data_IF_192100724502
#
_entry.id   IF_192100724502
#
_cell.length_a   1.000
_cell.length_b   1.000
_cell.length_c   1.000
_cell.angle_alpha   90.00
_cell.angle_beta   90.00
_cell.angle_gamma   90.00
#
_symmetry.space_group_name_H-M   'P 1'
#
loop_
_entity.id
_entity.type
_entity.pdbx_description
1 polymer ?
#
# COMPACT_ATOMS: atom_id res chain seq x y z
N UNK A 1 -7.37 18.64 -49.60
CA UNK A 1 -8.38 18.29 -48.08
C UNK A 1 -8.01 16.86 -47.48
N UNK A 2 -7.17 16.10 -48.44
CA UNK A 2 -7.22 14.75 -47.71
C UNK A 2 -6.04 14.88 -46.59
N UNK A 3 -4.90 15.61 -47.18
CA UNK A 3 -3.44 15.60 -46.26
C UNK A 3 -3.88 15.91 -44.88
N UNK A 4 -5.00 17.23 -44.27
CA UNK A 4 -5.04 17.39 -42.61
C UNK A 4 -5.96 16.24 -41.93
N UNK A 5 -6.77 15.16 -42.80
CA UNK A 5 -7.24 14.14 -41.83
C UNK A 5 -6.46 12.82 -41.71
N UNK A 6 -5.30 12.49 -42.50
CA UNK A 6 -4.51 11.59 -42.12
C UNK A 6 -3.35 12.04 -41.08
N UNK A 7 -3.15 13.63 -40.85
CA UNK A 7 -2.41 13.95 -39.96
C UNK A 7 -3.20 13.77 -38.61
N UNK A 8 -4.55 14.49 -38.77
CA UNK A 8 -5.60 13.79 -37.05
C UNK A 8 -5.41 12.80 -36.51
N UNK A 9 -5.84 11.71 -37.58
CA UNK A 9 -6.06 10.09 -37.18
C UNK A 9 -4.51 10.10 -37.29
N UNK A 10 -3.60 10.11 -37.61
CA UNK A 10 -2.30 9.55 -36.89
C UNK A 10 -1.88 10.32 -35.33
N UNK A 11 -2.69 11.48 -35.18
CA UNK A 11 -2.11 11.87 -33.86
C UNK A 11 -2.98 11.14 -33.04
N UNK A 12 -4.29 10.70 -32.77
CA UNK A 12 -5.29 10.44 -32.19
C UNK A 12 -5.16 9.30 -31.97
N UNK A 13 -4.39 8.24 -32.91
CA UNK A 13 -3.54 7.00 -32.69
C UNK A 13 -2.36 6.87 -31.98
N UNK A 14 -1.83 7.97 -32.08
CA UNK A 14 -0.08 8.21 -31.26
C UNK A 14 -0.82 8.03 -30.00
N UNK A 15 -2.03 9.24 -29.55
CA UNK A 15 -2.26 9.70 -28.29
C UNK A 15 -2.84 8.37 -27.55
N UNK A 16 -3.89 7.47 -28.51
CA UNK A 16 -4.01 6.32 -28.12
C UNK A 16 -3.57 5.37 -27.81
N UNK A 17 -2.18 5.15 -28.44
CA UNK A 17 -1.07 4.37 -28.09
C UNK A 17 0.11 4.79 -26.66
N UNK A 18 -0.03 6.22 -26.77
CA UNK A 18 0.51 6.85 -25.57
C UNK A 18 -0.07 6.35 -24.38
N UNK A 19 -1.75 6.84 -24.20
CA UNK A 19 -2.70 6.54 -23.25
C UNK A 19 -2.97 5.14 -22.52
N UNK A 20 -3.11 4.19 -23.96
CA UNK A 20 -2.65 2.86 -24.00
C UNK A 20 -1.74 2.03 -22.81
N UNK A 21 -0.40 3.00 -23.10
CA UNK A 21 0.95 2.98 -22.72
C UNK A 21 0.89 3.06 -20.99
N UNK A 22 0.47 4.24 -20.95
CA UNK A 22 0.35 4.44 -19.69
C UNK A 22 -1.01 4.00 -18.93
N UNK A 23 -2.35 3.42 -19.31
CA UNK A 23 -2.84 2.69 -18.72
C UNK A 23 -2.51 1.10 -18.49
N UNK A 24 -1.74 0.09 -19.25
CA UNK A 24 -1.16 -1.09 -19.39
C UNK A 24 0.07 -1.23 -18.28
N UNK A 25 1.05 0.22 -18.30
CA UNK A 25 2.00 0.57 -17.33
C UNK A 25 1.36 0.41 -15.93
N UNK A 26 -0.06 0.64 -15.16
CA UNK A 26 -0.54 0.72 -14.45
C UNK A 26 -0.76 -0.45 -13.93
N UNK A 27 -0.33 -2.22 -14.59
CA UNK A 27 0.29 -3.00 -13.47
C UNK A 27 1.60 -3.20 -13.13
N UNK A 28 1.62 -3.40 -12.10
CA UNK A 28 2.51 -4.21 -10.78
C UNK A 28 4.00 -4.39 -10.96
N UNK A 29 4.91 -3.61 -12.48
CA UNK A 29 5.91 -4.25 -12.38
C UNK A 29 6.71 -2.79 -12.96
N UNK A 30 6.08 -1.38 -12.52
CA UNK A 30 6.65 -0.26 -12.49
C UNK A 30 8.51 -0.35 -11.52
N UNK A 31 9.27 -0.42 -12.43
CA UNK A 31 10.31 -0.49 -11.15
C UNK A 31 10.27 0.82 -10.70
N UNK A 32 10.84 1.06 -9.62
CA UNK A 32 10.82 2.28 -8.53
C UNK A 32 11.29 3.72 -9.55
N UNK A 33 12.69 3.35 -10.54
CA UNK A 33 12.91 4.48 -10.95
C UNK A 33 11.49 5.00 -11.89
N UNK A 34 10.84 3.89 -13.04
CA UNK A 34 10.11 4.66 -13.66
C UNK A 34 8.70 5.20 -12.92
N UNK A 35 8.38 5.13 -11.75
CA UNK A 35 7.63 5.69 -11.12
C UNK A 35 8.22 7.23 -10.65
N UNK A 36 9.16 7.17 -10.44
CA UNK A 36 10.11 8.56 -9.93
C UNK A 36 10.13 9.40 -11.24
N UNK A 37 10.54 8.56 -12.44
CA UNK A 37 10.60 9.59 -13.79
C UNK A 37 8.86 10.23 -14.33
N UNK A 38 7.91 9.22 -13.78
CA UNK A 38 7.14 10.03 -13.93
C UNK A 38 6.10 10.87 -12.84
N UNK A 39 6.69 11.25 -11.92
CA UNK A 39 7.13 12.05 -10.85
C UNK A 39 7.10 13.17 -11.57
N UNK A 40 8.47 13.05 -11.64
CA UNK A 40 9.33 14.10 -11.90
C UNK A 40 8.31 14.64 -13.49
N UNK A 41 8.21 14.12 -14.74
CA UNK A 41 7.57 14.55 -16.05
C UNK A 41 6.25 15.11 -14.90
N UNK A 42 5.18 14.57 -14.42
CA UNK A 42 3.72 15.39 -13.26
C UNK A 42 4.32 16.84 -13.26
N UNK A 43 5.44 16.70 -11.92
CA UNK A 43 5.73 17.97 -11.62
C UNK A 43 6.10 19.27 -13.00
N UNK A 44 7.03 18.65 -13.80
CA UNK A 44 7.32 19.53 -14.68
C UNK A 44 5.95 20.03 -15.93
N UNK A 45 5.87 19.51 -15.38
CA UNK A 45 4.23 19.98 -16.42
C UNK A 45 2.99 20.30 -15.66
N UNK A 46 2.81 20.84 -14.64
CA UNK A 46 2.18 21.41 -13.61
C UNK A 46 0.65 20.67 -13.43
N UNK A 47 1.20 18.93 -12.97
CA UNK A 47 -0.09 17.93 -13.43
C UNK A 47 0.08 17.39 -12.05
N UNK A 48 -0.90 16.78 -11.34
CA UNK A 48 -1.34 16.22 -9.83
C UNK A 48 -0.18 14.99 -10.41
N UNK A 49 0.66 14.78 -9.05
CA UNK A 49 1.67 14.12 -8.96
C UNK A 49 1.37 12.71 -7.64
N UNK A 50 0.11 13.32 -7.28
CA UNK A 50 -0.05 12.72 -5.52
C UNK A 50 0.12 11.35 -5.11
N UNK A 51 -0.75 10.93 -6.78
CA UNK A 51 -1.42 9.38 -6.92
C UNK A 51 0.16 8.57 -6.94
N UNK A 52 0.94 9.12 -7.97
CA UNK A 52 2.32 8.55 -8.31
C UNK A 52 2.73 8.60 -7.56
N UNK A 53 3.47 9.36 -6.36
CA UNK A 53 3.76 9.73 -4.84
C UNK A 53 3.41 8.45 -3.75
N UNK A 54 2.28 8.18 -3.88
CA UNK A 54 1.54 7.23 -3.23
C UNK A 54 2.13 6.01 -3.55
N UNK A 55 1.97 5.87 -4.51
CA UNK A 55 2.19 4.49 -5.09
C UNK A 55 3.80 4.18 -5.02
N UNK A 56 4.68 5.15 -5.15
CA UNK A 56 6.42 4.98 -4.90
C UNK A 56 6.48 4.63 -3.32
N UNK A 57 5.43 5.37 -2.73
CA UNK A 57 5.40 5.22 -0.80
C UNK A 57 5.30 3.55 -0.55
N UNK A 58 3.89 3.18 -1.47
CA UNK A 58 3.80 1.79 -1.11
C UNK A 58 4.52 1.19 -1.66
N UNK A 59 5.50 0.94 -2.60
CA UNK A 59 6.47 0.59 -3.26
C UNK A 59 7.22 0.45 -1.76
N UNK A 60 7.93 1.05 -1.70
CA UNK A 60 9.44 1.10 -0.52
C UNK A 60 8.58 0.66 0.93
N UNK A 61 7.40 1.21 1.32
CA UNK A 61 7.14 0.43 2.37
C UNK A 61 6.41 -1.57 2.33
N UNK A 62 6.26 -1.93 0.82
CA UNK A 62 6.07 -3.26 0.69
C UNK A 62 6.90 -4.22 1.91
N UNK A 63 8.23 -4.06 1.73
CA UNK A 63 9.06 -4.78 2.77
C UNK A 63 8.80 -4.53 4.05
N UNK A 64 8.62 -3.68 4.66
CA UNK A 64 8.28 -3.24 6.08
C UNK A 64 6.89 -3.32 6.51
N UNK A 65 6.11 -3.65 5.19
CA UNK A 65 4.89 -4.77 5.79
C UNK A 65 4.64 -6.32 6.03
N UNK A 66 5.22 -6.53 5.57
CA UNK A 66 6.31 -8.18 5.45
C UNK A 66 6.84 -7.93 7.03
N UNK A 67 7.26 -7.14 7.37
CA UNK A 67 7.91 -7.14 8.42
C UNK A 67 7.10 -6.93 10.01
N UNK A 68 5.96 -5.96 9.54
CA UNK A 68 5.15 -5.87 10.66
C UNK A 68 3.91 -7.16 10.55
N UNK A 69 3.96 -7.55 9.74
CA UNK A 69 3.24 -8.83 9.56
C UNK A 69 3.99 -10.16 10.60
N UNK A 70 4.73 -9.98 10.45
CA UNK A 70 5.88 -10.65 11.39
C UNK A 70 6.02 -10.69 12.77
N UNK A 71 5.97 -9.62 12.82
CA UNK A 71 5.78 -8.80 14.55
C UNK A 71 4.53 -9.27 15.33
N UNK A 72 3.38 -8.79 14.11
CA UNK A 72 1.71 -9.23 14.55
C UNK A 72 1.99 -10.64 14.80
N UNK A 73 2.75 -11.59 14.62
CA UNK A 73 2.22 -13.03 14.25
C UNK A 73 3.04 -13.41 15.73
N UNK A 74 4.07 -12.42 16.44
CA UNK A 74 4.87 -13.33 17.77
C UNK A 74 4.07 -13.33 18.83
N UNK A 75 2.67 -12.64 19.13
CA UNK A 75 1.68 -12.60 19.80
C UNK A 75 0.96 -13.84 20.11
N UNK A 76 0.76 -14.80 19.03
CA UNK A 76 0.03 -15.86 19.12
C UNK A 76 0.92 -17.08 18.75
N UNK A 77 2.32 -16.80 18.29
CA UNK A 77 3.14 -17.78 18.77
C UNK A 77 3.25 -18.48 19.68
N UNK A 78 3.90 -16.74 20.79
CA UNK A 78 4.38 -17.18 21.97
C UNK A 78 3.50 -17.00 23.05
N UNK A 79 2.23 -16.74 23.29
CA UNK A 79 1.18 -16.90 24.08
C UNK A 79 0.92 -18.31 24.97
N UNK A 80 0.85 -18.41 26.23
CA UNK A 80 0.98 -19.48 27.19
C UNK A 80 0.02 -19.80 27.26
N UNK A 81 -0.97 -19.94 26.11
CA UNK A 81 -2.69 -20.39 27.09
C UNK A 81 -1.90 -22.14 26.33
N UNK A 82 -2.10 -23.19 27.34
CA UNK A 82 -2.25 -24.39 27.48
C UNK A 82 -3.22 -24.70 26.63
N UNK A 83 -4.41 -24.60 26.98
CA UNK A 83 -6.01 -24.75 27.07
C UNK A 83 -6.47 -24.10 25.45
N UNK A 84 -6.37 -22.91 25.46
CA UNK A 84 -6.95 -21.88 24.70
C UNK A 84 -7.34 -23.05 22.72
N UNK A 85 -8.10 -23.50 22.90
CA UNK A 85 -7.84 -23.80 21.31
C UNK A 85 -7.56 -23.41 20.24
N UNK A 86 -6.95 -24.05 19.08
CA UNK A 86 -5.91 -23.84 18.04
C UNK A 86 -6.22 -22.92 17.28
N UNK A 87 -8.06 -23.69 17.45
CA UNK A 87 -9.04 -22.53 16.49
C UNK A 87 -9.16 -21.59 16.77
N UNK A 88 -9.01 -20.96 17.88
CA UNK A 88 -9.53 -19.62 18.11
C UNK A 88 -8.50 -18.65 17.57
N UNK A 89 -7.15 -18.87 17.73
CA UNK A 89 -6.28 -18.38 18.20
C UNK A 89 -6.01 -18.29 16.33
N UNK A 90 -6.14 -18.92 15.51
CA UNK A 90 -5.77 -19.21 14.07
C UNK A 90 -7.19 -17.82 13.46
N UNK A 91 -8.28 -17.87 14.22
CA UNK A 91 -9.66 -17.41 13.69
C UNK A 91 -9.18 -15.84 13.91
N UNK A 92 -8.77 -15.83 14.67
CA UNK A 92 -8.18 -14.37 15.55
C UNK A 92 -6.77 -14.11 14.99
N UNK A 93 -6.05 -14.52 14.52
CA UNK A 93 -4.84 -14.29 13.27
C UNK A 93 -5.38 -14.02 11.65
N UNK A 94 -6.07 -14.42 11.36
CA UNK A 94 -6.99 -14.74 9.74
C UNK A 94 -7.61 -13.26 10.52
N UNK A 95 -8.53 -12.81 11.35
CA UNK A 95 -9.18 -11.54 11.69
C UNK A 95 -8.21 -10.21 11.71
N UNK A 96 -6.78 -10.22 11.90
CA UNK A 96 -6.07 -8.92 12.70
C UNK A 96 -5.18 -8.92 10.69
N UNK A 97 -4.94 -10.28 10.52
CA UNK A 97 -4.19 -10.04 8.76
C UNK A 97 -5.07 -9.51 7.90
N UNK A 98 -6.34 -10.23 7.66
CA UNK A 98 -7.43 -9.56 6.96
C UNK A 98 -7.34 -7.92 7.07
N UNK A 99 -8.22 -7.41 8.62
CA UNK A 99 -7.79 -5.78 8.97
C UNK A 99 -6.76 -5.26 8.98
N UNK A 100 -5.49 -5.95 8.46
CA UNK A 100 -4.45 -5.32 8.29
C UNK A 100 -4.56 -4.93 6.93
N UNK A 101 -4.69 -5.74 5.95
CA UNK A 101 -4.75 -6.14 3.88
C UNK A 101 -5.76 -4.58 4.08
N UNK A 102 -7.08 -4.74 5.15
CA UNK A 102 -8.08 -3.58 4.42
C UNK A 102 -8.06 -1.99 4.89
N UNK A 103 -7.05 -2.23 6.35
CA UNK A 103 -6.35 -0.71 6.22
C UNK A 103 -5.25 -0.46 5.68
N UNK A 104 -4.39 -1.48 5.24
CA UNK A 104 -3.44 -0.67 4.49
C UNK A 104 -3.74 -0.20 2.71
N UNK A 105 -4.53 -1.18 2.61
CA UNK A 105 -5.50 -0.45 1.10
C UNK A 105 -6.14 0.92 1.14
N UNK A 106 -7.22 0.80 2.53
CA UNK A 106 -8.41 1.58 2.11
C UNK A 106 -7.36 2.96 3.11
N UNK A 107 -7.11 3.15 3.67
CA UNK A 107 -6.27 4.46 4.72
C UNK A 107 -5.54 5.41 3.66
N UNK A 108 -4.63 5.16 2.79
CA UNK A 108 -3.93 5.89 2.28
C UNK A 108 -4.58 6.41 1.04
N UNK A 109 -5.24 5.85 0.74
CA UNK A 109 -6.94 6.55 -0.51
C UNK A 109 -7.63 7.25 0.01
N UNK A 110 -8.13 6.99 1.51
CA UNK A 110 -8.85 8.21 2.26
C UNK A 110 -7.84 9.41 2.78
N UNK A 111 -6.83 9.45 2.90
CA UNK A 111 -5.61 10.19 3.35
C UNK A 111 -5.31 11.04 2.16
N UNK A 112 -5.44 10.84 0.76
CA UNK A 112 -5.31 11.59 -0.26
C UNK A 112 -6.08 12.32 -0.18
N UNK A 113 -8.05 12.07 -0.05
CA UNK A 113 -8.99 13.02 -0.51
C UNK A 113 -8.96 14.15 0.76
N UNK A 114 -8.31 13.92 1.72
CA UNK A 114 -8.18 14.84 2.66
C UNK A 114 -6.98 15.64 2.58
N UNK A 115 -6.40 15.17 1.86
CA UNK A 115 -4.89 16.58 1.14
C UNK A 115 -3.92 15.95 2.58
N UNK A 116 -3.56 14.91 2.78
CA UNK A 116 -2.79 14.81 3.56
C UNK A 116 -1.47 13.81 2.72
N UNK A 117 -0.01 14.45 2.95
CA UNK A 117 1.00 14.04 2.75
C UNK A 117 0.89 12.10 2.33
N UNK A 118 1.51 12.07 1.08
CA UNK A 118 1.17 10.58 0.55
C UNK A 118 2.14 10.02 1.51
N UNK A 119 3.31 10.28 1.64
CA UNK A 119 4.35 9.39 2.82
C UNK A 119 3.62 9.10 4.03
N UNK A 120 3.12 10.29 4.12
CA UNK A 120 2.27 9.88 5.93
C UNK A 120 1.29 8.74 6.30
N UNK A 121 0.16 9.44 4.82
CA UNK A 121 -0.81 8.29 4.71
C UNK A 121 -0.20 6.70 4.85
N UNK A 122 0.79 6.30 3.73
CA UNK A 122 1.30 5.11 3.83
C UNK A 122 1.89 4.59 4.85
N UNK A 123 2.05 5.10 5.76
CA UNK A 123 3.52 5.28 6.99
C UNK A 123 2.35 4.82 7.99
N UNK A 124 1.19 5.58 8.37
CA UNK A 124 0.09 5.59 9.29
C UNK A 124 -0.15 4.14 9.26
N UNK A 125 -0.99 3.38 8.59
CA UNK A 125 -1.47 1.85 9.04
C UNK A 125 -0.16 1.29 9.71
N UNK A 126 0.84 1.72 9.07
CA UNK A 126 1.92 0.41 9.60
C UNK A 126 2.37 0.67 11.01
N UNK A 127 2.39 1.70 11.42
CA UNK A 127 2.84 2.30 12.93
C UNK A 127 1.46 2.18 14.13
N UNK A 128 0.04 1.78 13.25
CA UNK A 128 -0.89 2.15 14.01
C UNK A 128 -1.00 0.41 14.08
N UNK A 129 -0.43 -0.53 13.76
CA UNK A 129 -0.12 -2.07 13.42
C UNK A 129 1.03 -2.40 14.57
N UNK A 130 2.14 -1.62 14.77
CA UNK A 130 2.84 -1.95 15.34
C UNK A 130 2.65 -1.61 16.77
N UNK A 131 1.57 -0.51 17.09
CA UNK A 131 1.50 -0.01 18.56
C UNK A 131 0.25 -1.27 18.73
N UNK A 132 -0.52 -1.87 17.87
CA UNK A 132 -1.35 -3.02 18.47
C UNK A 132 -0.76 -4.21 18.79
N UNK A 133 0.26 -4.56 17.89
CA UNK A 133 1.26 -5.88 17.84
C UNK A 133 1.79 -5.75 19.40
N UNK A 134 2.40 -4.43 19.85
CA UNK A 134 2.87 -4.27 20.79
C UNK A 134 1.81 -4.27 22.18
N UNK A 135 0.96 -4.00 21.89
CA UNK A 135 -0.31 -4.44 22.75
C UNK A 135 -0.47 -5.22 23.12
N UNK A 136 -0.86 -5.98 22.06
CA UNK A 136 -0.89 -7.70 21.71
C UNK A 136 0.10 -8.19 23.02
N UNK A 137 0.80 -8.07 22.69
CA UNK A 137 2.51 -8.99 23.15
C UNK A 137 2.45 -8.44 24.74
N UNK A 138 2.24 -7.63 25.03
CA UNK A 138 2.53 -6.71 26.29
C UNK A 138 1.44 -7.58 26.89
N UNK A 139 0.11 -7.54 26.78
CA UNK A 139 -1.08 -8.27 27.02
C UNK A 139 -1.17 -9.59 27.25
N UNK A 140 -0.04 -10.47 26.56
CA UNK A 140 0.16 -12.07 26.80
C UNK A 140 0.93 -12.16 27.78
N UNK A 141 2.53 -11.78 27.74
CA UNK A 141 3.61 -11.51 28.39
C UNK A 141 2.56 -11.31 30.02
N UNK A 142 1.75 -10.06 30.32
CA UNK A 142 1.18 -9.95 31.65
C UNK A 142 0.23 -10.81 32.33
N UNK A 143 -0.41 -11.65 31.16
CA UNK A 143 -1.29 -12.52 31.62
C UNK A 143 -0.22 -14.25 32.02
N UNK A 144 0.99 -14.20 31.68
CA UNK A 144 1.76 -15.04 31.75
C UNK A 144 2.47 -15.45 33.07
N UNK A 145 2.52 -14.30 33.81
CA UNK A 145 3.07 -14.47 35.45
C UNK A 145 1.89 -14.37 36.24
N UNK A 146 0.96 -14.36 36.00
CA UNK A 146 -0.09 -14.83 37.10
C UNK A 146 -0.67 -16.26 37.04
#
# INVERSE_FOLDING_TARGET
ITKKSYKEEYTDVLINRKLIKIKTNKSSSLSLDNVNQNISYLIKNNLDADLQKKIYWEKIFMPLSTVVMLFLSMPFIFGKHRSANISKRLILGLFIGIGFFIVTSILPNLGMVFGILPFINVLLPHILFIVLGKYLLEYQLRDGIR
#
